data_IF_938958288429
#
_entry.id   IF_938958288429
#
_cell.length_a   1.000
_cell.length_b   1.000
_cell.length_c   1.000
_cell.angle_alpha   90.00
_cell.angle_beta   90.00
_cell.angle_gamma   90.00
#
_symmetry.space_group_name_H-M   'P 1'
#
loop_
_entity.id
_entity.type
_entity.pdbx_description
1 polymer ?
#
# COMPACT_ATOMS: atom_id res chain seq x y z
N UNK A 1 -33.55 -72.05 -13.29
CA UNK A 1 -32.76 -70.42 -13.58
C UNK A 1 -31.75 -70.30 -14.17
N UNK A 2 -31.60 -69.86 -14.97
CA UNK A 2 -30.39 -68.88 -15.64
C UNK A 2 -30.51 -68.04 -15.71
N UNK A 3 -29.08 -68.00 -15.34
CA UNK A 3 -28.45 -66.23 -16.33
C UNK A 3 -27.03 -66.16 -15.97
N UNK A 4 -26.14 -66.80 -17.04
CA UNK A 4 -24.70 -65.92 -17.20
C UNK A 4 -24.72 -65.29 -18.50
N UNK A 5 -24.20 -64.10 -17.92
CA UNK A 5 -24.16 -62.81 -19.41
C UNK A 5 -22.89 -62.43 -19.20
N UNK A 6 -22.76 -62.23 -20.24
CA UNK A 6 -21.77 -61.67 -21.60
C UNK A 6 -20.66 -61.24 -20.48
N UNK A 7 -19.66 -61.67 -21.62
CA UNK A 7 -18.42 -61.37 -22.90
C UNK A 7 -17.95 -59.92 -21.65
N UNK A 8 -16.27 -59.50 -21.44
CA UNK A 8 -15.30 -58.83 -21.42
C UNK A 8 -14.95 -58.64 -23.24
N UNK A 9 -15.46 -57.57 -23.75
CA UNK A 9 -14.76 -57.06 -24.91
C UNK A 9 -13.38 -56.47 -24.20
N UNK A 10 -12.64 -56.68 -25.56
CA UNK A 10 -11.10 -56.14 -25.18
C UNK A 10 -10.66 -55.03 -25.66
N UNK A 11 -10.20 -54.56 -24.74
CA UNK A 11 -9.93 -52.70 -24.93
C UNK A 11 -8.70 -52.99 -26.42
N UNK A 12 -9.11 -52.02 -27.38
CA UNK A 12 -7.87 -51.50 -28.13
C UNK A 12 -6.53 -51.50 -28.29
N UNK A 13 -5.50 -51.78 -28.92
CA UNK A 13 -4.44 -51.80 -28.70
C UNK A 13 -4.48 -50.24 -28.81
N UNK A 14 -3.72 -49.39 -27.42
CA UNK A 14 -3.41 -47.79 -27.75
C UNK A 14 -1.94 -47.68 -28.64
N UNK A 15 -2.17 -47.10 -29.33
CA UNK A 15 -1.36 -46.86 -30.19
C UNK A 15 0.14 -46.32 -30.06
N UNK A 16 1.22 -46.06 -30.94
CA UNK A 16 2.62 -45.55 -30.72
C UNK A 16 2.34 -44.52 -30.30
N UNK A 17 1.96 -43.48 -31.44
CA UNK A 17 0.94 -41.83 -31.32
C UNK A 17 0.53 -41.25 -30.27
N UNK A 18 -0.32 -42.13 -29.42
CA UNK A 18 -1.00 -41.66 -28.73
C UNK A 18 -0.31 -41.45 -27.04
N UNK A 19 0.53 -42.38 -27.41
CA UNK A 19 1.72 -43.01 -25.86
C UNK A 19 2.85 -41.02 -26.33
N UNK A 20 3.33 -41.19 -27.16
CA UNK A 20 3.79 -40.23 -28.04
C UNK A 20 3.60 -38.37 -27.73
N UNK A 21 2.27 -38.41 -27.74
CA UNK A 21 1.27 -37.22 -27.36
C UNK A 21 1.57 -37.06 -25.74
N UNK A 22 0.80 -37.77 -24.81
CA UNK A 22 0.85 -37.92 -23.57
C UNK A 22 1.91 -37.87 -23.37
N UNK A 23 3.28 -38.49 -23.67
CA UNK A 23 5.10 -38.17 -23.06
C UNK A 23 4.96 -36.67 -23.46
N UNK A 24 4.74 -35.83 -24.54
CA UNK A 24 5.18 -34.37 -25.03
C UNK A 24 4.46 -33.41 -23.96
N UNK A 25 2.78 -33.97 -23.75
CA UNK A 25 2.19 -32.97 -22.76
C UNK A 25 2.33 -32.92 -21.72
N UNK A 26 2.89 -34.01 -20.94
CA UNK A 26 3.74 -34.31 -19.78
C UNK A 26 4.91 -33.75 -19.22
N UNK A 27 5.53 -33.48 -20.72
CA UNK A 27 6.91 -32.69 -20.46
C UNK A 27 6.94 -31.47 -20.49
N UNK A 28 5.46 -30.87 -21.42
CA UNK A 28 5.25 -29.54 -21.34
C UNK A 28 4.90 -28.94 -19.94
N UNK A 29 3.67 -29.60 -19.77
CA UNK A 29 3.27 -29.62 -17.59
C UNK A 29 4.44 -29.63 -16.86
N UNK A 30 5.22 -30.57 -17.05
CA UNK A 30 6.61 -30.31 -16.02
C UNK A 30 7.52 -29.55 -15.94
N UNK A 31 7.53 -28.60 -17.50
CA UNK A 31 8.23 -27.35 -17.61
C UNK A 31 7.67 -26.16 -17.46
N UNK A 32 5.85 -26.22 -17.79
CA UNK A 32 5.52 -24.93 -16.88
C UNK A 32 5.26 -24.86 -15.44
N UNK A 33 5.06 -26.10 -14.69
CA UNK A 33 5.45 -26.31 -13.04
C UNK A 33 6.26 -26.08 -12.43
N UNK A 34 7.69 -26.64 -13.27
CA UNK A 34 9.18 -25.68 -13.07
C UNK A 34 8.68 -24.34 -12.68
N UNK A 35 8.66 -23.66 -13.61
CA UNK A 35 8.55 -22.14 -13.53
C UNK A 35 7.53 -21.58 -12.78
N UNK A 36 7.18 -22.32 -11.21
CA UNK A 36 6.50 -21.40 -10.45
C UNK A 36 7.58 -20.47 -9.48
N UNK A 37 7.33 -19.54 -8.98
CA UNK A 37 7.71 -18.98 -8.68
C UNK A 37 7.16 -19.42 -7.04
N UNK A 38 8.51 -19.66 -6.51
CA UNK A 38 8.39 -20.07 -4.73
C UNK A 38 7.24 -18.97 -4.28
N UNK A 39 6.94 -20.00 -2.73
CA UNK A 39 6.13 -19.09 -2.20
C UNK A 39 6.80 -18.26 -1.43
N UNK A 40 6.09 -16.68 -1.91
CA UNK A 40 7.05 -15.16 -1.46
C UNK A 40 6.88 -15.37 0.02
N UNK A 41 8.00 -15.04 0.82
CA UNK A 41 8.00 -14.85 2.30
C UNK A 41 8.15 -13.72 2.43
N UNK A 42 7.38 -13.86 3.72
CA UNK A 42 7.36 -12.25 4.57
C UNK A 42 8.55 -11.51 4.71
N UNK A 43 9.56 -12.15 4.96
CA UNK A 43 11.02 -11.30 4.78
C UNK A 43 11.14 -10.73 3.43
N UNK A 44 11.28 -11.46 2.43
CA UNK A 44 11.44 -10.73 1.12
C UNK A 44 10.38 -9.48 0.93
N UNK A 45 9.04 -9.79 1.47
CA UNK A 45 8.34 -8.31 1.34
C UNK A 45 8.75 -7.36 1.61
N UNK A 46 9.08 -7.41 3.19
CA UNK A 46 9.46 -6.30 3.80
C UNK A 46 10.91 -5.74 3.32
N UNK A 47 11.75 -6.43 2.80
CA UNK A 47 13.08 -6.40 2.12
C UNK A 47 12.50 -5.49 0.68
N UNK A 48 11.56 -5.94 -0.11
CA UNK A 48 11.04 -5.08 -1.08
C UNK A 48 10.13 -3.96 -1.33
N UNK A 49 9.64 -3.53 0.20
CA UNK A 49 8.98 -2.72 0.21
C UNK A 49 9.79 -1.32 1.07
N UNK A 50 11.11 -1.98 1.66
CA UNK A 50 12.06 -1.12 2.17
C UNK A 50 12.93 -0.38 1.13
N UNK A 51 13.13 -1.83 -0.33
CA UNK A 51 13.72 -1.04 -1.21
C UNK A 51 13.24 -0.23 -2.17
N UNK A 52 11.92 -0.47 -2.21
CA UNK A 52 10.60 0.51 -3.06
C UNK A 52 10.53 1.73 -2.53
N UNK A 53 10.73 1.97 -1.26
CA UNK A 53 10.18 3.02 -0.46
C UNK A 53 11.84 4.38 -0.67
N UNK A 54 12.88 3.40 -0.65
CA UNK A 54 14.06 4.21 -0.64
C UNK A 54 14.30 4.75 -2.13
N UNK A 55 13.71 3.79 -2.62
CA UNK A 55 14.12 4.34 -4.67
C UNK A 55 12.99 5.06 -4.93
N UNK A 56 11.68 5.51 -4.21
CA UNK A 56 10.73 5.92 -4.86
C UNK A 56 11.69 7.79 -3.85
N UNK A 57 12.02 7.53 -2.47
CA UNK A 57 12.04 8.99 -1.69
C UNK A 57 13.37 9.15 -2.69
N UNK A 58 14.70 8.90 -3.22
CA UNK A 58 15.55 9.01 -3.45
C UNK A 58 15.53 9.04 -5.52
N UNK A 59 14.48 8.91 -6.16
CA UNK A 59 13.92 9.81 -7.29
C UNK A 59 13.22 11.03 -7.31
N UNK A 60 12.36 10.71 -5.80
CA UNK A 60 11.34 12.28 -5.87
C UNK A 60 11.40 13.55 -4.88
N UNK A 61 12.49 12.69 -3.91
CA UNK A 61 12.58 13.64 -2.57
C UNK A 61 13.09 15.16 -2.92
N UNK A 62 12.59 16.36 -3.00
CA UNK A 62 13.17 17.80 -3.18
C UNK A 62 14.56 18.11 -2.94
N UNK A 63 14.56 17.67 -1.61
CA UNK A 63 16.30 17.88 -1.12
C UNK A 63 17.15 16.63 -1.55
N UNK A 64 17.53 17.26 -2.67
CA UNK A 64 18.63 16.02 -2.95
C UNK A 64 20.44 15.81 -2.40
N UNK A 65 20.18 16.50 -1.12
CA UNK A 65 21.32 16.00 -0.29
C UNK A 65 20.57 15.17 0.35
N UNK A 66 19.53 15.12 0.67
CA UNK A 66 18.88 14.31 1.91
C UNK A 66 19.06 15.07 2.99
N UNK A 67 18.93 16.17 3.63
CA UNK A 67 19.44 16.72 5.23
C UNK A 67 21.03 16.23 4.94
N UNK A 68 21.93 16.54 4.00
CA UNK A 68 23.02 16.49 4.61
C UNK A 68 23.06 14.59 4.69
N UNK A 69 22.81 13.77 4.19
CA UNK A 69 22.55 12.66 4.42
C UNK A 69 23.84 11.54 3.70
N UNK A 70 24.59 10.91 3.33
CA UNK A 70 24.65 9.50 2.53
C UNK A 70 23.91 8.64 2.47
N UNK A 71 22.73 9.20 1.39
CA UNK A 71 21.36 8.41 1.10
C UNK A 71 22.13 6.81 0.29
N UNK A 72 22.82 6.41 0.00
CA UNK A 72 23.74 5.03 -0.25
C UNK A 72 24.00 4.27 0.94
N UNK A 73 24.11 4.96 1.88
CA UNK A 73 24.18 4.23 3.45
C UNK A 73 23.66 3.72 4.22
N UNK A 74 22.20 5.11 3.78
CA UNK A 74 21.06 5.20 4.85
C UNK A 74 20.35 3.47 4.08
N UNK A 75 20.55 3.72 2.69
CA UNK A 75 20.09 1.96 1.77
C UNK A 75 20.29 1.03 2.37
N UNK A 76 21.79 0.79 2.69
CA UNK A 76 22.39 -0.48 3.29
C UNK A 76 21.71 -0.75 4.78
N UNK A 77 21.79 0.30 5.44
CA UNK A 77 21.64 0.36 6.96
C UNK A 77 19.76 -0.02 6.87
N UNK A 78 18.70 0.43 6.39
CA UNK A 78 17.90 0.02 6.31
C UNK A 78 17.77 -1.24 5.69
N UNK A 79 18.15 -1.89 4.44
CA UNK A 79 18.19 -3.26 4.01
C UNK A 79 18.59 -4.31 5.33
N UNK A 80 19.56 -4.16 5.48
CA UNK A 80 20.35 -4.79 6.68
C UNK A 80 19.16 -5.35 8.32
N UNK A 81 18.26 -4.07 8.74
CA UNK A 81 17.99 -4.23 9.34
C UNK A 81 16.29 -4.89 9.15
N UNK A 82 15.87 -4.85 8.06
CA UNK A 82 15.40 -5.13 7.39
C UNK A 82 15.07 -7.21 7.01
N UNK A 83 16.46 -7.37 7.07
CA UNK A 83 16.99 -8.57 7.01
C UNK A 83 17.03 -9.73 8.61
N UNK A 84 17.27 -8.11 9.52
CA UNK A 84 17.14 -9.07 10.99
C UNK A 84 15.41 -9.14 11.27
N UNK A 85 14.70 -8.87 10.24
CA UNK A 85 13.23 -9.17 11.05
C UNK A 85 12.74 -7.64 11.47
N UNK A 86 13.20 -6.42 11.29
CA UNK A 86 12.28 -5.48 11.52
C UNK A 86 11.43 -4.87 10.41
N UNK A 87 10.37 -4.58 10.33
CA UNK A 87 8.97 -4.12 9.61
C UNK A 87 9.10 -3.20 8.79
N UNK A 88 8.70 -3.35 7.51
CA UNK A 88 8.85 -2.12 6.26
C UNK A 88 8.41 -0.80 7.00
N UNK A 89 7.02 -1.41 7.64
CA UNK A 89 6.23 -0.17 7.82
C UNK A 89 6.98 0.82 8.75
N UNK A 90 7.94 0.77 9.43
CA UNK A 90 8.82 0.73 11.18
C UNK A 90 10.05 1.71 10.18
N UNK A 91 10.47 0.69 9.39
CA UNK A 91 11.59 1.40 8.83
C UNK A 91 11.75 2.55 7.56
N UNK A 92 10.91 2.39 6.88
CA UNK A 92 10.14 3.55 5.79
C UNK A 92 9.85 4.97 6.86
N UNK A 93 9.00 4.75 8.44
CA UNK A 93 8.26 6.06 8.58
C UNK A 93 10.28 6.70 9.20
N UNK A 94 10.66 5.85 9.80
CA UNK A 94 12.00 6.69 10.40
C UNK A 94 13.10 6.89 9.24
N UNK A 95 12.65 6.14 7.70
CA UNK A 95 13.90 6.99 7.02
C UNK A 95 13.00 7.99 6.53
N UNK A 96 11.69 8.21 6.13
CA UNK A 96 11.26 9.79 6.26
C UNK A 96 11.63 10.35 7.03
N UNK A 97 11.14 10.19 8.70
CA UNK A 97 11.72 11.25 9.48
C UNK A 97 13.06 11.84 9.50
N UNK A 98 14.03 10.89 9.07
CA UNK A 98 15.51 11.51 9.15
C UNK A 98 15.89 12.26 8.03
N UNK A 99 14.71 12.29 7.05
CA UNK A 99 14.92 13.65 5.94
C UNK A 99 14.43 15.00 6.96
N UNK A 100 14.19 14.89 7.93
CA UNK A 100 13.39 16.52 8.78
C UNK A 100 12.60 17.21 7.98
N UNK A 101 12.06 16.50 7.12
CA UNK A 101 11.13 17.57 6.17
C UNK A 101 9.60 17.37 6.86
N UNK A 102 8.81 18.60 7.50
CA UNK A 102 7.49 18.37 8.02
C UNK A 102 6.56 17.44 6.95
N UNK A 103 6.76 17.99 5.49
CA UNK A 103 5.98 17.79 4.21
C UNK A 103 5.86 16.34 4.09
N UNK A 104 6.71 15.72 4.10
CA UNK A 104 7.32 14.10 3.85
C UNK A 104 6.17 13.29 5.22
N UNK A 105 5.83 12.59 5.03
CA UNK A 105 5.50 11.53 6.00
C UNK A 105 4.74 10.40 5.25
N UNK A 106 4.99 9.36 5.66
CA UNK A 106 4.46 8.00 5.72
C UNK A 106 2.86 7.89 6.17
N UNK A 107 2.11 7.01 5.52
CA UNK A 107 0.80 6.92 5.79
C UNK A 107 0.52 5.21 5.31
N UNK A 108 -0.30 4.95 6.36
CA UNK A 108 -0.21 3.77 6.66
C UNK A 108 -1.55 3.21 5.57
N UNK A 109 -1.69 1.87 5.28
CA UNK A 109 -2.99 1.77 4.65
C UNK A 109 -4.34 1.98 5.05
N UNK A 110 -4.51 1.64 6.67
CA UNK A 110 -6.03 2.13 7.25
C UNK A 110 -6.21 3.40 6.99
N UNK A 111 -4.54 4.20 7.08
CA UNK A 111 -5.85 5.65 6.94
C UNK A 111 -5.45 6.53 5.47
N UNK A 112 -4.78 5.48 4.13
CA UNK A 112 -4.71 5.90 3.25
C UNK A 112 -6.41 5.44 2.30
N UNK A 113 -6.84 4.19 2.77
CA UNK A 113 -8.20 3.62 2.42
C UNK A 113 -8.96 4.69 3.21
N UNK A 114 -8.86 4.95 4.12
CA UNK A 114 -10.02 6.28 4.89
C UNK A 114 -9.35 7.90 4.46
N UNK A 115 -8.75 7.98 3.46
CA UNK A 115 -8.47 9.50 2.96
C UNK A 115 -8.98 8.92 1.40
N UNK A 116 -9.01 7.54 1.07
CA UNK A 116 -9.39 7.43 -0.20
C UNK A 116 -10.79 7.23 -0.33
N UNK A 117 -11.56 6.80 0.96
CA UNK A 117 -12.90 6.64 0.96
C UNK A 117 -13.53 8.36 1.91
N UNK A 118 -12.74 9.16 1.73
CA UNK A 118 -13.20 10.42 1.75
C UNK A 118 -13.47 10.81 0.26
N UNK A 119 -15.05 10.58 0.33
CA UNK A 119 -15.78 10.75 -0.61
C UNK A 119 -16.03 12.63 -1.07
N UNK A 120 -15.58 13.26 -2.25
CA UNK A 120 -15.56 14.76 -2.24
C UNK A 120 -17.03 15.71 -2.02
N UNK A 121 -18.07 14.76 -1.62
CA UNK A 121 -19.09 15.63 -0.56
C UNK A 121 -18.18 16.29 1.01
N UNK A 122 -17.14 16.62 0.69
CA UNK A 122 -16.95 17.78 1.79
C UNK A 122 -17.95 18.45 2.43
N UNK A 123 -17.97 19.15 3.22
CA UNK A 123 -19.17 20.49 4.05
C UNK A 123 -18.91 21.42 3.39
N UNK A 124 -17.85 22.04 2.78
CA UNK A 124 -17.35 23.34 1.86
C UNK A 124 -16.86 23.69 2.70
N UNK A 125 -15.71 23.35 3.00
CA UNK A 125 -15.04 24.32 4.43
C UNK A 125 -13.05 23.79 3.40
N UNK A 126 -12.80 24.98 4.06
CA UNK A 126 -11.35 24.63 3.68
C UNK A 126 -10.77 25.44 5.13
N UNK A 127 -10.14 24.38 5.72
CA UNK A 127 -9.23 24.37 7.54
C UNK A 127 -7.66 24.91 6.92
N UNK A 128 -7.16 25.65 8.20
CA UNK A 128 -5.78 25.89 7.79
C UNK A 128 -5.87 25.80 9.77
N UNK A 129 -4.45 25.52 9.94
CA UNK A 129 -3.42 25.71 11.38
C UNK A 129 -3.03 27.28 11.78
N UNK A 130 -2.99 27.63 12.93
CA UNK A 130 -1.96 29.17 13.03
C UNK A 130 -0.66 28.49 13.81
N UNK A 131 -0.35 29.38 13.84
CA UNK A 131 1.13 28.95 14.78
C UNK A 131 0.82 28.65 15.96
N UNK A 132 0.18 28.99 16.80
CA UNK A 132 -0.47 28.69 18.35
C UNK A 132 -1.41 26.79 18.35
N UNK A 133 -1.19 26.05 17.00
CA UNK A 133 -1.79 24.97 16.61
C UNK A 133 -3.58 25.30 16.54
N UNK A 134 -3.98 26.41 16.56
CA UNK A 134 -5.41 26.81 16.44
C UNK A 134 -6.31 26.34 14.93
N UNK A 135 -7.13 26.00 14.78
CA UNK A 135 -7.61 25.39 13.49
C UNK A 135 -8.52 26.64 13.15
N UNK A 136 -8.48 27.15 11.63
CA UNK A 136 -9.85 27.79 11.57
C UNK A 136 -9.98 27.97 9.66
N UNK A 137 -11.37 28.38 9.68
CA UNK A 137 -11.31 28.88 8.64
C UNK A 137 -10.51 29.46 7.57
N UNK A 138 -9.39 29.05 6.83
CA UNK A 138 -8.53 29.92 5.80
C UNK A 138 -9.50 30.75 4.46
N UNK A 139 -10.77 29.79 4.14
CA UNK A 139 -10.94 30.75 3.38
C UNK A 139 -12.69 30.99 3.51
N UNK A 140 -13.43 32.00 2.37
CA UNK A 140 -14.80 31.86 2.61
C UNK A 140 -15.29 30.25 2.53
N UNK A 141 -16.37 29.95 2.84
CA UNK A 141 -16.79 28.79 2.78
C UNK A 141 -17.74 28.83 1.06
N UNK A 142 -17.48 27.70 0.12
CA UNK A 142 -18.18 27.35 -1.00
C UNK A 142 -19.42 27.83 -0.76
N UNK A 143 -19.59 28.62 -2.09
CA UNK A 143 -21.15 29.33 -1.90
C UNK A 143 -22.03 28.29 -2.33
N UNK A 144 -23.12 28.25 -1.28
CA UNK A 144 -24.22 26.88 -1.50
C UNK A 144 -24.11 25.44 -0.90
N UNK A 145 -22.94 25.50 -0.40
CA UNK A 145 -22.55 24.62 0.67
C UNK A 145 -23.00 24.54 2.29
N UNK A 146 -22.90 23.46 2.44
CA UNK A 146 -23.56 23.18 4.08
C UNK A 146 -22.61 23.91 4.62
N UNK A 147 -21.78 24.35 4.73
CA UNK A 147 -20.96 25.09 6.18
C UNK A 147 -21.53 26.96 5.40
N UNK A 148 -21.61 27.22 4.17
CA UNK A 148 -22.59 28.64 3.78
C UNK A 148 -23.67 28.63 4.19
N UNK A 149 -24.11 27.92 3.65
CA UNK A 149 -25.76 27.72 4.66
C UNK A 149 -26.19 27.68 6.01
N UNK A 150 -24.91 27.49 6.71
CA UNK A 150 -24.77 27.47 8.27
C UNK A 150 -24.28 28.50 9.38
N UNK A 151 -23.89 29.11 8.01
CA UNK A 151 -23.13 30.87 8.34
C UNK A 151 -21.86 30.92 8.93
N UNK A 152 -21.23 29.83 8.83
CA UNK A 152 -19.83 29.74 8.63
C UNK A 152 -18.88 30.60 7.84
N UNK A 153 -17.99 31.38 8.38
CA UNK A 153 -17.23 32.34 8.16
C UNK A 153 -15.98 32.33 7.73
N UNK A 154 -15.03 32.77 6.88
CA UNK A 154 -13.68 33.14 7.21
C UNK A 154 -12.85 33.35 8.41
N UNK A 155 -12.14 32.72 9.12
CA UNK A 155 -11.47 33.63 10.69
C UNK A 155 -12.51 32.59 11.52
N UNK A 156 -13.38 32.10 11.25
CA UNK A 156 -13.72 31.37 12.31
C UNK A 156 -13.01 30.22 12.87
N UNK A 157 -12.95 29.60 14.20
CA UNK A 157 -12.02 28.81 14.43
C UNK A 157 -12.87 27.62 15.22
N UNK A 158 -12.47 26.10 14.40
CA UNK A 158 -13.46 25.08 15.27
C UNK A 158 -12.46 24.03 15.87
N UNK A 159 -13.43 23.90 17.11
CA UNK A 159 -12.66 23.27 18.58
C UNK A 159 -12.72 22.01 18.07
N UNK A 160 -13.61 21.51 17.51
CA UNK A 160 -14.07 19.97 17.54
C UNK A 160 -14.95 19.94 16.03
N UNK A 161 -14.33 18.33 15.29
CA UNK A 161 -15.51 17.81 14.41
C UNK A 161 -15.78 16.52 14.98
N UNK A 162 -17.54 16.28 15.02
CA UNK A 162 -18.26 15.19 15.75
C UNK A 162 -17.50 14.87 17.16
N UNK A 163 -17.36 15.73 17.98
CA UNK A 163 -16.84 15.86 18.94
C UNK A 163 -15.50 15.28 19.64
N UNK A 164 -14.51 15.07 18.56
CA UNK A 164 -13.49 14.70 18.09
C UNK A 164 -12.18 16.23 18.30
N UNK A 165 -12.04 16.85 19.47
CA UNK A 165 -11.61 17.70 20.14
C UNK A 165 -10.02 18.17 18.46
N UNK A 166 -9.67 19.37 17.72
CA UNK A 166 -8.56 19.36 16.48
C UNK A 166 -7.19 20.24 17.96
N UNK A 167 -7.67 20.36 18.43
CA UNK A 167 -6.38 20.81 19.83
C UNK A 167 -5.05 20.07 19.69
N UNK A 168 -5.63 18.47 19.84
CA UNK A 168 -4.59 17.44 20.23
C UNK A 168 -4.34 16.63 18.79
N UNK A 169 -5.34 16.67 18.01
CA UNK A 169 -4.78 15.95 16.63
C UNK A 169 -4.29 16.21 15.37
N UNK A 170 -3.49 15.90 14.87
CA UNK A 170 -2.97 16.30 13.29
C UNK A 170 -3.88 15.97 12.87
N UNK A 171 -4.43 16.89 11.79
CA UNK A 171 -5.28 17.20 10.65
C UNK A 171 -5.11 15.89 10.22
N UNK A 172 -4.17 15.20 9.67
CA UNK A 172 -3.82 13.86 9.57
C UNK A 172 -2.77 12.98 9.80
N UNK A 173 -3.55 12.56 10.96
CA UNK A 173 -2.78 11.44 11.73
C UNK A 173 -2.27 10.27 10.46
#
# INVERSE_FOLDING_TARGET
>A
MACNISGNEPLAPVTALERAAVGLLALVLGLVLSWSPGPVRAEDLERDSVEAAWGFISRNFYDQTYNGQDWNAAHQRYLERSRKGEKAAALTREMVDSLGDRFSRVIDAGTFEQLMAYDPLGVGLVLTRNQEKEVFVSSPPFKGSSADKAGIKQGDFVDAVDGASLKEQSLFG
#
